data_IF_912328868554
#
_entry.id   IF_912328868554
#
_cell.length_a   1.000
_cell.length_b   1.000
_cell.length_c   1.000
_cell.angle_alpha   90.00
_cell.angle_beta   90.00
_cell.angle_gamma   90.00
#
_symmetry.space_group_name_H-M   'P 1'
#
loop_
_entity.id
_entity.type
_entity.pdbx_description
1 polymer ?
#
# COMPACT_ATOMS: atom_id res chain seq x y z
N UNK A 1 -36.42 64.35 -14.95
CA UNK A 1 -35.19 64.04 -13.58
C UNK A 1 -35.82 62.83 -12.19
N UNK A 2 -37.66 63.11 -12.56
CA UNK A 2 -37.99 62.16 -11.43
C UNK A 2 -38.01 60.71 -11.78
N UNK A 3 -37.79 60.50 -12.86
CA UNK A 3 -38.04 58.54 -12.81
C UNK A 3 -36.18 58.31 -12.71
N UNK A 4 -35.39 59.36 -12.69
CA UNK A 4 -33.86 59.45 -12.75
C UNK A 4 -33.67 58.52 -11.18
N UNK A 5 -34.14 59.59 -10.77
CA UNK A 5 -34.01 59.64 -8.84
C UNK A 5 -34.58 58.45 -8.62
N UNK A 6 -35.74 57.60 -9.15
CA UNK A 6 -36.24 56.74 -8.29
C UNK A 6 -35.91 55.31 -8.89
N UNK A 7 -35.60 55.38 -10.20
CA UNK A 7 -33.96 54.22 -10.79
C UNK A 7 -32.79 54.04 -9.56
N UNK A 8 -32.13 55.28 -9.52
CA UNK A 8 -31.06 55.38 -8.42
C UNK A 8 -31.49 54.77 -7.19
N UNK A 9 -32.52 55.01 -7.20
CA UNK A 9 -33.19 54.91 -5.04
C UNK A 9 -33.77 53.69 -5.25
N UNK A 10 -34.13 52.70 -6.36
CA UNK A 10 -34.60 51.37 -6.47
C UNK A 10 -33.02 50.34 -6.77
N UNK A 11 -32.25 50.97 -7.35
CA UNK A 11 -30.94 50.62 -7.71
C UNK A 11 -29.67 50.37 -5.79
N UNK A 12 -30.33 51.71 -5.28
CA UNK A 12 -29.59 51.63 -4.06
C UNK A 12 -30.09 50.57 -2.83
N UNK A 13 -31.59 50.88 -2.83
CA UNK A 13 -32.35 49.51 -2.14
C UNK A 13 -31.99 48.28 -2.77
N UNK A 14 -31.52 47.66 -3.61
CA UNK A 14 -31.66 46.44 -4.27
C UNK A 14 -30.15 46.24 -3.66
N UNK A 15 -29.24 46.72 -4.14
CA UNK A 15 -27.92 46.92 -3.51
C UNK A 15 -28.27 46.93 -1.79
N UNK A 16 -28.41 47.84 -1.33
CA UNK A 16 -28.67 47.52 0.53
C UNK A 16 -29.27 46.34 0.51
N UNK A 17 -30.22 45.84 -0.45
CA UNK A 17 -30.60 44.34 0.70
C UNK A 17 -30.12 43.32 -0.37
N UNK A 18 -29.44 43.59 -1.01
CA UNK A 18 -28.10 41.97 -1.89
C UNK A 18 -26.85 41.92 -0.57
N UNK A 19 -26.76 43.28 -0.62
CA UNK A 19 -25.30 43.21 0.13
C UNK A 19 -25.12 42.68 1.13
N UNK A 20 -25.80 42.46 2.39
CA UNK A 20 -25.55 41.21 3.29
C UNK A 20 -26.31 39.68 2.77
N UNK A 21 -26.91 39.65 2.07
CA UNK A 21 -27.21 38.19 1.42
C UNK A 21 -26.15 37.86 0.77
N UNK A 22 -25.46 38.58 -0.15
CA UNK A 22 -23.91 38.37 -0.49
C UNK A 22 -22.96 37.93 0.34
N UNK A 23 -22.45 38.58 1.44
CA UNK A 23 -21.99 38.68 2.86
C UNK A 23 -22.15 37.25 3.08
N UNK A 24 -23.37 36.91 3.54
CA UNK A 24 -24.26 35.60 4.07
C UNK A 24 -23.52 34.37 3.65
N UNK A 25 -23.89 34.58 2.14
CA UNK A 25 -24.02 33.55 0.95
C UNK A 25 -21.89 33.31 1.44
N UNK A 26 -21.76 34.34 0.96
CA UNK A 26 -19.78 34.27 1.08
C UNK A 26 -19.46 33.46 2.56
N UNK A 27 -19.89 33.84 3.78
CA UNK A 27 -19.14 33.35 5.25
C UNK A 27 -19.83 31.92 5.44
N UNK A 28 -21.11 31.77 4.66
CA UNK A 28 -21.67 30.53 4.43
C UNK A 28 -20.47 29.51 3.82
N UNK A 29 -20.63 29.89 2.89
CA UNK A 29 -19.51 29.10 2.02
C UNK A 29 -18.17 28.61 2.31
N UNK A 30 -17.39 29.64 3.38
CA UNK A 30 -16.57 29.96 3.99
C UNK A 30 -16.51 28.87 4.97
N UNK A 31 -17.45 28.61 6.09
CA UNK A 31 -17.75 27.45 7.06
C UNK A 31 -18.28 26.65 6.72
N UNK A 32 -18.76 26.33 5.66
CA UNK A 32 -18.28 24.83 4.39
C UNK A 32 -17.44 24.36 4.60
N UNK A 33 -16.69 24.76 3.77
CA UNK A 33 -15.41 24.79 3.53
C UNK A 33 -14.38 24.28 4.40
N UNK A 34 -14.08 25.12 5.32
CA UNK A 34 -13.69 24.81 6.90
C UNK A 34 -14.32 23.59 7.60
N UNK A 35 -15.54 23.53 7.74
CA UNK A 35 -15.77 22.23 8.31
C UNK A 35 -16.04 20.60 7.51
N UNK A 36 -15.46 21.23 6.11
CA UNK A 36 -15.49 20.10 5.25
C UNK A 36 -14.21 19.39 5.36
N UNK A 37 -13.14 20.39 5.40
CA UNK A 37 -11.54 20.26 5.51
C UNK A 37 -11.01 19.16 7.40
N UNK A 38 -12.20 20.11 8.42
CA UNK A 38 -12.12 19.13 9.20
C UNK A 38 -12.30 18.18 9.57
N UNK A 39 -13.68 17.62 8.62
CA UNK A 39 -14.46 16.75 8.87
C UNK A 39 -13.57 15.88 8.28
N UNK A 40 -13.08 16.08 7.24
CA UNK A 40 -12.33 15.31 6.47
C UNK A 40 -10.80 14.77 6.76
N UNK A 41 -10.60 15.68 7.74
CA UNK A 41 -8.83 15.57 8.65
C UNK A 41 -9.36 14.95 9.91
N UNK A 42 -10.19 14.93 10.45
CA UNK A 42 -10.79 13.78 11.39
C UNK A 42 -11.40 12.70 11.00
N UNK A 43 -11.99 12.31 9.98
CA UNK A 43 -12.63 11.25 9.51
C UNK A 43 -11.21 10.29 8.92
N UNK A 44 -10.42 10.73 8.16
CA UNK A 44 -8.86 10.35 7.66
C UNK A 44 -8.45 9.92 9.16
N UNK A 45 -8.65 11.32 10.11
CA UNK A 45 -7.59 10.37 11.31
C UNK A 45 -7.63 9.16 12.00
N UNK A 46 -9.55 9.27 12.10
CA UNK A 46 -10.47 8.47 12.54
C UNK A 46 -10.03 7.19 11.91
N UNK A 47 -10.14 7.00 10.31
CA UNK A 47 -10.09 5.84 9.37
C UNK A 47 -8.77 5.77 9.47
N UNK A 48 -6.96 6.20 9.67
CA UNK A 48 -6.08 5.81 10.05
C UNK A 48 -6.36 4.94 11.27
N UNK A 49 -6.60 5.51 12.25
CA UNK A 49 -6.37 4.85 13.82
C UNK A 49 -7.46 3.53 13.37
N UNK A 50 -8.28 2.97 12.39
CA UNK A 50 -9.10 2.27 12.77
C UNK A 50 -8.83 1.30 11.15
N UNK A 51 -7.49 1.74 10.06
CA UNK A 51 -6.92 1.19 9.56
C UNK A 51 -6.40 -0.18 9.64
N UNK A 52 -6.05 -0.48 11.01
CA UNK A 52 -6.22 -1.62 11.40
C UNK A 52 -7.35 -2.20 12.05
N UNK A 53 -8.41 -2.97 11.07
CA UNK A 53 -9.32 -3.60 11.09
C UNK A 53 -9.30 -5.37 10.90
N UNK A 54 -8.97 -6.09 12.34
CA UNK A 54 -8.74 -7.33 12.07
C UNK A 54 -10.37 -8.47 11.39
N UNK A 55 -11.20 -7.53 11.06
CA UNK A 55 -12.12 -8.07 10.95
C UNK A 55 -12.41 -8.16 9.32
N UNK A 56 -11.55 -7.54 8.78
CA UNK A 56 -11.94 -8.19 6.94
C UNK A 56 -10.55 -9.18 6.75
N UNK A 57 -9.67 -9.44 7.72
CA UNK A 57 -8.57 -10.70 7.80
C UNK A 57 -9.26 -11.40 8.32
N UNK A 58 -10.34 -11.87 9.27
CA UNK A 58 -10.83 -13.07 9.53
C UNK A 58 -11.53 -13.58 8.11
N UNK A 59 -12.44 -12.50 7.66
CA UNK A 59 -13.38 -12.87 6.80
C UNK A 59 -12.83 -13.76 4.90
N UNK A 60 -11.45 -12.90 4.70
CA UNK A 60 -11.04 -13.07 3.49
C UNK A 60 -9.76 -14.62 3.65
N UNK A 61 -9.91 -15.27 4.70
CA UNK A 61 -8.29 -15.70 5.14
C UNK A 61 -8.63 -16.98 5.56
N UNK A 62 -9.75 -17.88 5.19
CA UNK A 62 -9.88 -19.33 5.69
C UNK A 62 -8.22 -19.73 5.74
N UNK A 63 -8.72 -21.00 5.86
CA UNK A 63 -7.81 -22.10 6.20
C UNK A 63 -6.18 -22.67 5.51
N UNK A 64 -6.47 -22.35 4.16
CA UNK A 64 -5.23 -21.79 3.16
C UNK A 64 -4.22 -21.25 3.89
N UNK A 65 -4.08 -20.41 4.91
CA UNK A 65 -3.50 -19.18 5.71
C UNK A 65 -1.38 -20.05 5.30
N UNK A 66 -1.20 -21.12 5.60
CA UNK A 66 -0.46 -21.67 5.28
C UNK A 66 0.45 -22.05 4.26
N UNK A 67 -0.32 -22.28 2.82
CA UNK A 67 -0.48 -22.35 1.95
C UNK A 67 1.01 -21.68 1.17
N UNK A 68 1.37 -21.86 0.10
CA UNK A 68 1.96 -20.69 -1.06
C UNK A 68 0.81 -19.63 -1.57
N UNK A 69 -0.58 -19.76 -1.58
CA UNK A 69 -1.01 -19.25 -1.75
C UNK A 69 -1.32 -17.85 -0.88
N UNK A 70 -1.40 -18.34 0.48
CA UNK A 70 -1.31 -17.65 1.94
C UNK A 70 0.04 -16.24 1.45
N UNK A 71 0.86 -16.92 1.37
CA UNK A 71 1.89 -16.13 1.15
C UNK A 71 1.74 -15.08 0.04
N UNK A 72 1.05 -14.80 -1.32
CA UNK A 72 0.96 -14.43 -2.32
C UNK A 72 0.19 -13.17 -1.88
N UNK A 73 -1.08 -13.94 -1.58
CA UNK A 73 -2.07 -12.67 -0.77
C UNK A 73 -1.55 -12.12 0.09
N UNK A 74 -0.84 -12.37 1.12
CA UNK A 74 -0.38 -11.04 1.94
C UNK A 74 0.93 -10.50 1.07
N UNK A 75 1.40 -10.48 0.70
CA UNK A 75 2.45 -10.00 -0.26
C UNK A 75 1.76 -8.76 -1.51
N UNK A 76 1.14 -9.64 -1.84
CA UNK A 76 -0.36 -8.04 -2.39
C UNK A 76 -0.75 -7.30 -1.92
N UNK A 77 -1.48 -7.72 -0.41
CA UNK A 77 -2.10 -6.68 0.42
C UNK A 77 -0.74 -5.91 0.84
N UNK A 78 0.38 -6.01 1.41
CA UNK A 78 1.51 -5.40 1.99
C UNK A 78 1.63 -4.50 0.88
N UNK A 79 2.01 -4.81 -0.35
CA UNK A 79 2.40 -4.03 -1.63
C UNK A 79 1.05 -2.81 -1.87
N UNK A 80 -0.32 -3.38 -1.92
CA UNK A 80 -1.46 -2.61 -1.78
C UNK A 80 -1.75 -1.03 -1.26
N UNK A 81 -1.33 -1.59 0.39
CA UNK A 81 -1.28 -0.96 1.91
C UNK A 81 -0.48 0.04 1.38
N UNK A 82 0.81 0.11 0.73
CA UNK A 82 1.96 0.85 0.57
C UNK A 82 1.42 2.14 -0.61
N UNK A 83 1.12 0.79 -1.62
CA UNK A 83 0.03 1.85 -2.97
C UNK A 83 -0.57 2.78 -2.24
N UNK A 84 -1.80 2.58 -1.62
CA UNK A 84 -2.81 3.29 -1.17
C UNK A 84 -2.23 4.63 -0.46
N UNK A 85 -1.29 4.30 0.42
CA UNK A 85 -0.73 5.93 1.15
C UNK A 85 -0.16 6.96 -0.05
N UNK A 86 0.55 6.06 -0.94
CA UNK A 86 1.14 7.25 -2.17
C UNK A 86 0.40 7.70 -2.78
N UNK A 87 -0.93 7.12 -2.81
CA UNK A 87 -1.95 7.39 -3.78
C UNK A 87 -2.93 8.81 -2.95
N UNK A 88 -3.07 8.48 -1.44
CA UNK A 88 -3.87 9.73 -1.08
C UNK A 88 -2.06 10.63 -0.68
N UNK A 89 -1.74 10.56 -0.69
CA UNK A 89 -0.25 11.71 -0.47
C UNK A 89 -0.45 12.45 -1.68
N UNK A 90 0.11 11.78 -2.84
CA UNK A 90 -0.56 12.22 -4.53
C UNK A 90 -1.81 13.26 -4.57
N UNK A 91 -2.76 12.51 -4.03
CA UNK A 91 -3.96 13.43 -3.67
C UNK A 91 -4.21 14.60 -3.25
N UNK A 92 -3.38 14.73 -1.73
CA UNK A 92 -3.30 15.71 -0.59
C UNK A 92 -2.71 16.74 -1.84
N UNK A 93 -1.60 16.37 -2.18
CA UNK A 93 -0.30 17.36 -3.05
C UNK A 93 -1.32 18.00 -4.04
N UNK A 94 -2.10 17.29 -4.68
CA UNK A 94 -2.31 18.04 -6.14
C UNK A 94 -3.75 19.05 -5.47
N UNK A 95 -4.55 18.26 -4.16
CA UNK A 95 -5.69 19.34 -3.41
C UNK A 95 -4.91 20.44 -3.57
N UNK A 96 -4.02 20.35 -2.19
CA UNK A 96 -3.44 21.74 -2.00
C UNK A 96 -2.86 22.26 -3.04
N UNK A 97 -2.53 22.24 -3.87
CA UNK A 97 -1.94 23.15 -4.76
C UNK A 97 -3.17 23.35 -6.25
N UNK A 98 -4.45 23.12 -5.85
CA UNK A 98 -5.79 23.79 -6.74
C UNK A 98 -5.64 24.65 -5.51
N UNK A 99 -6.15 24.67 -4.12
CA UNK A 99 -6.54 25.33 -3.45
C UNK A 99 -5.34 26.47 -3.36
N UNK A 100 -4.09 26.40 -3.06
CA UNK A 100 -3.84 27.50 -3.82
C UNK A 100 -3.52 28.91 -4.26
N UNK A 101 -3.69 27.65 -5.76
CA UNK A 101 -3.95 28.48 -6.98
C UNK A 101 -5.23 29.26 -7.04
N UNK A 102 -6.23 28.91 -6.22
CA UNK A 102 -7.87 29.34 -6.22
C UNK A 102 -7.21 30.56 -5.22
N UNK A 103 -6.96 30.36 -4.45
CA UNK A 103 -6.48 31.50 -3.45
C UNK A 103 -5.57 32.92 -4.09
N UNK A 104 -4.14 32.38 -4.87
CA UNK A 104 -3.86 33.00 -4.83
C UNK A 104 -4.60 33.96 -6.77
N UNK A 105 -5.28 33.34 -6.90
CA UNK A 105 -6.17 33.85 -7.85
C UNK A 105 -6.59 35.22 -7.25
N UNK A 106 -7.25 35.06 -6.51
CA UNK A 106 -8.61 35.69 -5.85
C UNK A 106 -7.99 36.47 -4.77
N UNK A 107 -7.00 36.79 -4.57
CA UNK A 107 -5.77 37.54 -3.86
C UNK A 107 -5.04 38.72 -5.08
N UNK A 108 -5.10 37.98 -6.01
CA UNK A 108 -4.15 39.37 -7.35
C UNK A 108 -5.53 39.48 -7.82
N UNK A 109 -7.03 39.32 -8.26
CA UNK A 109 -7.91 39.74 -8.30
C UNK A 109 -8.43 41.06 -7.35
N UNK A 110 -8.45 40.90 -5.86
CA UNK A 110 -8.95 41.82 -4.85
C UNK A 110 -7.84 43.21 -5.34
N UNK A 111 -6.34 42.76 -5.32
CA UNK A 111 -5.25 43.59 -5.63
C UNK A 111 -6.02 44.62 -6.64
N UNK A 112 -5.80 44.24 -7.63
CA UNK A 112 -6.32 44.73 -9.06
C UNK A 112 -7.59 45.33 -8.88
N UNK A 113 -8.59 45.54 -7.99
CA UNK A 113 -10.13 45.71 -8.13
C UNK A 113 -10.27 47.16 -9.20
N UNK A 114 -9.24 47.90 -8.73
CA UNK A 114 -9.76 49.53 -9.02
C UNK A 114 -10.72 50.02 -8.32
N UNK A 115 -11.61 51.16 -9.52
CA UNK A 115 -13.10 51.49 -8.66
C UNK A 115 -12.96 52.45 -7.90
N UNK A 116 -11.47 53.57 -8.26
CA UNK A 116 -11.03 54.60 -8.01
C UNK A 116 -11.65 56.07 -8.00
N UNK A 117 -12.66 56.04 -9.31
CA UNK A 117 -13.19 57.04 -9.76
C UNK A 117 -14.46 57.30 -9.07
N UNK A 118 -15.30 56.19 -8.08
CA UNK A 118 -16.60 55.98 -7.41
C UNK A 118 -16.55 56.56 -6.09
N UNK A 119 -17.44 57.05 -5.48
CA UNK A 119 -17.36 57.97 -3.85
C UNK A 119 -18.56 57.57 -3.41
N UNK A 120 -18.93 58.04 -2.14
CA UNK A 120 -19.71 58.19 -0.97
C UNK A 120 -19.67 56.36 -0.70
N UNK A 121 -21.12 56.10 -0.61
CA UNK A 121 -21.57 54.94 0.21
C UNK A 121 -21.45 53.20 -0.67
N UNK A 122 -21.90 53.84 -2.39
CA UNK A 122 -21.69 52.28 -3.54
C UNK A 122 -19.66 52.25 -3.23
N UNK A 123 -18.90 53.48 -2.78
CA UNK A 123 -17.38 53.14 -3.10
C UNK A 123 -17.36 52.23 -1.42
N UNK A 124 -17.64 52.71 -0.76
CA UNK A 124 -17.63 52.09 0.72
C UNK A 124 -18.34 50.19 0.73
N UNK A 125 -19.18 49.97 -0.20
CA UNK A 125 -19.84 48.94 -0.47
C UNK A 125 -18.67 48.01 -1.42
N UNK A 126 -18.26 48.44 -2.32
CA UNK A 126 -17.16 48.17 -3.11
C UNK A 126 -15.98 47.60 -2.56
N UNK A 127 -15.69 48.56 -1.42
CA UNK A 127 -14.23 48.06 -0.83
C UNK A 127 -14.47 47.09 0.47
N UNK A 128 -15.56 47.05 0.57
CA UNK A 128 -16.21 45.60 1.41
C UNK A 128 -15.98 44.51 0.31
N UNK A 129 -16.65 44.85 -0.58
CA UNK A 129 -16.66 43.01 -1.37
C UNK A 129 -15.64 43.11 -2.00
N UNK A 130 -14.04 43.92 -2.61
CA UNK A 130 -13.19 43.82 -2.89
C UNK A 130 -11.93 42.78 -1.15
N UNK A 131 -12.11 43.69 -0.29
CA UNK A 131 -11.85 43.58 1.30
C UNK A 131 -12.21 41.78 1.52
N UNK A 132 -13.39 41.34 1.26
CA UNK A 132 -13.90 39.80 1.09
C UNK A 132 -13.50 38.61 0.94
N UNK A 133 -13.37 39.31 -0.65
CA UNK A 133 -12.91 38.67 -1.73
C UNK A 133 -10.82 38.16 -1.06
N UNK A 134 -10.64 39.22 -0.90
CA UNK A 134 -8.87 39.10 -0.54
C UNK A 134 -8.84 38.27 0.78
N UNK A 135 -10.06 38.24 1.56
CA UNK A 135 -9.96 37.50 2.76
C UNK A 135 -9.77 36.11 2.65
N UNK A 136 -10.85 35.82 1.80
CA UNK A 136 -11.46 34.43 0.99
C UNK A 136 -9.85 33.77 0.66
N UNK A 137 -9.30 34.73 0.05
CA UNK A 137 -8.14 34.05 -1.04
C UNK A 137 -7.02 34.15 0.16
N UNK A 138 -7.16 34.55 0.95
CA UNK A 138 -5.69 34.21 2.48
C UNK A 138 -6.54 33.43 3.27
N UNK A 139 -7.63 32.50 3.31
CA UNK A 139 -8.52 31.79 3.91
C UNK A 139 -8.43 30.23 3.33
N UNK A 140 -8.52 30.41 1.89
CA UNK A 140 -8.24 28.98 1.28
C UNK A 140 -6.52 29.06 0.99
N UNK A 141 -5.75 30.20 0.85
CA UNK A 141 -4.21 29.75 1.28
C UNK A 141 -4.38 28.99 2.64
N UNK A 142 -4.41 29.44 3.59
CA UNK A 142 -4.08 29.01 5.06
C UNK A 142 -4.30 27.43 4.67
N UNK A 143 -5.55 27.35 4.35
CA UNK A 143 -6.43 25.25 3.90
C UNK A 143 -4.88 24.86 3.40
N UNK A 144 -4.95 25.14 1.88
CA UNK A 144 -3.64 24.76 1.32
C UNK A 144 -2.33 24.35 2.12
N UNK A 145 -2.25 25.85 2.88
CA UNK A 145 -0.82 24.97 3.70
C UNK A 145 -1.21 24.17 4.73
N UNK A 146 -2.49 23.82 5.63
CA UNK A 146 -3.14 22.91 6.56
C UNK A 146 -2.87 22.05 5.71
N UNK A 147 -3.40 21.87 4.24
CA UNK A 147 -3.53 19.92 3.85
C UNK A 147 -1.85 19.87 3.55
N UNK A 148 -1.34 20.33 3.11
CA UNK A 148 0.73 20.07 3.30
C UNK A 148 0.94 19.94 4.41
N UNK A 149 0.99 20.58 5.22
CA UNK A 149 1.67 20.52 6.77
C UNK A 149 1.59 19.61 7.91
N UNK A 150 0.24 18.93 7.62
CA UNK A 150 -0.12 18.46 9.02
C UNK A 150 -1.24 17.40 8.37
N UNK A 151 -2.17 17.38 7.18
CA UNK A 151 -2.47 15.89 6.46
C UNK A 151 -1.65 15.30 6.08
N UNK A 152 -0.95 15.80 4.93
CA UNK A 152 -0.22 14.99 4.09
C UNK A 152 0.86 14.87 4.81
N UNK A 153 1.68 15.54 6.19
CA UNK A 153 2.75 14.69 6.85
C UNK A 153 2.45 14.02 7.31
N UNK A 154 1.27 13.95 8.04
CA UNK A 154 0.83 12.53 8.66
C UNK A 154 0.51 11.46 7.97
N UNK A 155 -0.01 11.45 7.05
CA UNK A 155 0.23 10.33 5.93
C UNK A 155 1.27 9.61 5.66
N UNK A 156 2.47 10.44 5.44
CA UNK A 156 4.16 10.47 5.31
C UNK A 156 4.46 10.40 6.29
N UNK A 157 4.40 10.32 7.83
CA UNK A 157 4.74 9.80 8.93
C UNK A 157 4.38 8.26 9.12
N UNK A 158 2.96 8.40 8.68
CA UNK A 158 2.24 6.65 8.74
C UNK A 158 3.06 5.76 7.94
N UNK A 159 3.35 6.16 6.66
CA UNK A 159 4.25 5.34 5.75
C UNK A 159 5.33 5.23 5.71
N UNK A 160 5.80 5.62 6.62
CA UNK A 160 7.17 5.43 7.09
C UNK A 160 7.06 4.68 7.80
N UNK A 161 6.55 4.96 9.24
CA UNK A 161 5.79 3.66 10.17
C UNK A 161 5.68 2.33 9.41
N UNK A 162 4.68 2.68 8.77
CA UNK A 162 4.52 1.04 7.94
C UNK A 162 5.71 0.88 7.19
N UNK A 163 6.66 1.48 6.50
CA UNK A 163 7.75 0.97 5.99
C UNK A 163 8.36 0.00 6.98
N UNK A 164 8.91 0.61 8.18
CA UNK A 164 10.14 0.24 8.84
C UNK A 164 8.76 -1.34 9.26
N UNK A 165 7.98 -1.57 9.78
CA UNK A 165 7.12 -2.31 10.17
C UNK A 165 7.68 -3.72 9.04
N UNK A 166 6.57 -3.02 7.77
CA UNK A 166 6.69 -4.03 6.65
C UNK A 166 8.52 -4.68 6.65
N UNK A 167 9.49 -4.05 6.70
CA UNK A 167 10.99 -4.38 6.52
C UNK A 167 10.82 -5.37 7.67
N UNK A 168 10.53 -5.20 8.92
CA UNK A 168 10.63 -6.14 9.51
C UNK A 168 10.03 -7.84 9.90
N UNK A 169 9.14 -7.54 9.28
CA UNK A 169 8.43 -9.06 9.27
C UNK A 169 8.33 -9.19 7.57
N UNK A 170 8.44 -8.46 6.29
CA UNK A 170 8.59 -9.25 4.82
C UNK A 170 9.84 -9.73 4.62
N UNK A 171 11.05 -9.19 4.82
CA UNK A 171 12.33 -9.12 4.37
C UNK A 171 12.49 -10.92 5.37
N UNK A 172 12.11 -11.37 6.79
CA UNK A 172 12.52 -12.51 6.73
C UNK A 172 11.35 -13.52 6.39
N UNK A 173 9.95 -13.11 5.63
CA UNK A 173 9.44 -14.08 5.32
C UNK A 173 9.62 -14.40 3.82
N UNK A 174 9.77 -13.48 3.07
CA UNK A 174 10.67 -13.80 1.79
C UNK A 174 11.80 -14.42 1.91
N UNK A 175 13.08 -14.16 2.47
CA UNK A 175 14.03 -15.05 2.71
C UNK A 175 13.10 -16.44 2.88
N UNK A 176 12.43 -16.95 3.79
CA UNK A 176 12.27 -17.89 4.29
C UNK A 176 11.23 -18.68 2.66
N UNK A 177 10.61 -17.77 1.87
CA UNK A 177 10.27 -18.22 0.89
C UNK A 177 10.85 -18.94 0.03
N UNK A 178 11.67 -17.90 -0.49
CA UNK A 178 12.78 -18.26 -1.04
C UNK A 178 13.49 -19.42 -0.80
N UNK A 179 14.17 -19.53 0.15
CA UNK A 179 15.03 -20.54 1.05
C UNK A 179 13.84 -22.37 0.97
N UNK A 180 13.03 -22.30 1.38
CA UNK A 180 11.71 -22.69 1.61
C UNK A 180 11.63 -23.48 -0.24
N UNK A 181 11.48 -22.50 -1.39
CA UNK A 181 11.40 -22.94 -2.95
C UNK A 181 12.51 -23.47 -3.23
N UNK A 182 14.30 -23.04 -3.08
CA UNK A 182 15.27 -23.67 -2.94
C UNK A 182 15.29 -25.10 -2.40
N UNK A 183 15.05 -25.58 -1.28
CA UNK A 183 14.70 -26.74 -0.31
C UNK A 183 14.26 -27.96 -1.26
N UNK A 184 12.87 -27.18 -1.63
CA UNK A 184 12.07 -28.10 -2.52
C UNK A 184 12.22 -28.67 -4.05
N UNK A 185 13.00 -27.79 -4.59
CA UNK A 185 13.60 -27.91 -6.15
C UNK A 185 15.08 -28.68 -5.65
N UNK A 186 15.63 -28.75 -4.62
CA UNK A 186 16.67 -29.69 -4.20
C UNK A 186 16.55 -31.16 -3.83
N UNK A 187 15.30 -31.33 -3.08
CA UNK A 187 14.70 -32.74 -2.86
C UNK A 187 14.08 -33.40 -3.89
N UNK A 188 13.41 -32.19 -4.72
CA UNK A 188 13.07 -32.95 -6.01
C UNK A 188 14.27 -33.66 -7.10
N UNK A 189 15.53 -32.87 -7.06
CA UNK A 189 16.83 -33.75 -7.56
C UNK A 189 17.00 -34.98 -7.08
N UNK A 190 17.27 -34.43 -5.59
CA UNK A 190 17.71 -35.67 -4.71
C UNK A 190 16.79 -36.88 -5.55
N UNK A 191 15.48 -37.05 -5.12
CA UNK A 191 14.56 -37.89 -5.71
C UNK A 191 14.60 -38.40 -6.54
N UNK A 192 15.07 -37.95 -7.66
CA UNK A 192 14.85 -38.21 -9.22
C UNK A 192 16.10 -39.01 -9.48
N UNK A 193 17.58 -38.50 -8.76
CA UNK A 193 18.98 -38.97 -8.35
C UNK A 193 18.64 -40.63 -7.94
N UNK A 194 17.77 -40.52 -7.09
CA UNK A 194 17.66 -41.36 -6.07
C UNK A 194 16.89 -42.79 -7.05
N UNK A 195 15.66 -42.73 -7.71
CA UNK A 195 14.63 -43.34 -8.35
C UNK A 195 16.29 -44.02 -9.94
N UNK A 196 16.70 -43.36 -10.13
CA UNK A 196 17.86 -43.59 -11.14
C UNK A 196 18.87 -44.54 -10.72
N UNK A 197 19.63 -44.30 -9.63
CA UNK A 197 20.14 -45.18 -9.30
C UNK A 197 19.89 -46.50 -8.91
N UNK A 198 18.50 -46.48 -8.02
CA UNK A 198 17.74 -48.03 -7.77
C UNK A 198 17.54 -48.74 -8.63
N UNK A 199 16.84 -48.04 -9.97
CA UNK A 199 16.04 -48.91 -11.33
C UNK A 199 18.04 -49.21 -11.77
N UNK A 200 19.02 -48.53 -11.50
CA UNK A 200 20.50 -49.25 -12.06
C UNK A 200 21.23 -50.29 -11.35
N UNK A 201 20.76 -50.07 -9.71
CA UNK A 201 20.85 -51.03 -9.11
C UNK A 201 20.29 -52.69 -9.45
N UNK A 202 18.94 -52.14 -9.73
CA UNK A 202 18.14 -53.84 -9.69
C UNK A 202 18.39 -53.72 -11.13
N UNK A 203 18.63 -52.94 -12.20
CA UNK A 203 19.26 -53.40 -13.52
C UNK A 203 20.45 -54.34 -13.55
N UNK A 204 21.49 -54.04 -12.99
CA UNK A 204 22.39 -54.74 -12.07
C UNK A 204 22.55 -56.14 -11.54
N UNK A 205 21.87 -56.14 -10.68
CA UNK A 205 21.49 -57.33 -10.13
C UNK A 205 20.69 -58.16 -11.14
N UNK A 206 19.56 -57.65 -12.17
CA UNK A 206 18.99 -58.59 -13.37
C UNK A 206 20.21 -59.57 -14.19
N UNK A 207 20.91 -58.05 -14.29
CA UNK A 207 22.51 -58.62 -14.86
C UNK A 207 23.33 -59.82 -14.81
N UNK A 208 23.73 -59.79 -13.03
CA UNK A 208 23.57 -60.93 -12.13
C UNK A 208 23.31 -61.79 -12.50
N UNK A 209 21.99 -62.30 -12.45
CA UNK A 209 21.06 -62.92 -11.68
C UNK A 209 20.83 -63.89 -13.28
N UNK A 210 20.85 -63.41 -14.59
CA UNK A 210 20.36 -64.35 -15.34
C UNK A 210 21.66 -64.00 -16.62
N UNK A 211 22.77 -64.00 -16.35
CA UNK A 211 24.27 -64.07 -17.02
C UNK A 211 24.53 -65.77 -17.01
N UNK A 212 24.44 -66.29 -17.53
CA UNK A 212 25.49 -67.36 -18.15
C UNK A 212 26.89 -67.36 -18.33
N UNK A 213 27.48 -66.22 -17.99
CA UNK A 213 28.81 -65.74 -18.22
C UNK A 213 29.89 -66.60 -17.53
N UNK A 214 31.17 -66.99 -17.74
CA UNK A 214 32.09 -67.73 -16.88
C UNK A 214 32.34 -66.77 -16.18
N UNK A 215 32.99 -67.85 -14.54
CA UNK A 215 33.32 -67.27 -13.79
C UNK A 215 34.20 -66.21 -13.46
N UNK A 216 35.15 -65.65 -14.49
CA UNK A 216 35.98 -64.43 -14.24
C UNK A 216 35.11 -63.40 -14.74
N UNK A 217 34.32 -63.64 -15.57
CA UNK A 217 32.92 -62.36 -16.40
C UNK A 217 32.29 -61.97 -14.95
N UNK A 218 31.42 -63.68 -14.44
CA UNK A 218 30.69 -63.21 -13.43
C UNK A 218 31.38 -62.42 -12.00
N UNK A 219 32.31 -62.42 -11.91
CA UNK A 219 32.86 -61.79 -11.05
C UNK A 219 33.06 -60.26 -11.10
N UNK A 220 33.56 -60.09 -12.94
CA UNK A 220 33.47 -58.43 -12.80
C UNK A 220 31.80 -58.07 -12.75
N UNK A 221 31.33 -58.55 -13.35
CA UNK A 221 29.66 -58.12 -13.05
C UNK A 221 28.92 -58.14 -11.96
N UNK A 222 29.41 -58.44 -10.79
CA UNK A 222 29.11 -58.52 -9.07
C UNK A 222 29.80 -57.76 -8.37
N UNK A 223 31.22 -57.55 -8.96
CA UNK A 223 32.12 -55.69 -8.73
C UNK A 223 31.30 -54.68 -9.25
N UNK A 224 30.23 -54.76 -10.37
CA UNK A 224 29.80 -53.65 -10.80
C UNK A 224 28.13 -53.44 -10.29
N UNK A 225 28.07 -54.73 -9.54
CA UNK A 225 26.45 -54.58 -9.04
C UNK A 225 26.73 -54.09 -8.02
N UNK A 226 27.87 -54.82 -7.21
CA UNK A 226 28.10 -53.87 -5.74
C UNK A 226 28.14 -52.43 -5.83
N UNK A 227 28.79 -51.56 -6.87
CA UNK A 227 29.52 -49.88 -6.59
C UNK A 227 27.53 -49.79 -7.23
N UNK A 228 26.99 -50.62 -7.76
CA UNK A 228 25.78 -49.49 -8.39
C UNK A 228 24.77 -49.88 -7.04
N UNK A 229 24.69 -51.43 -6.07
CA UNK A 229 24.38 -50.86 -4.91
C UNK A 229 24.76 -49.59 -3.66
N UNK A 230 26.07 -49.62 -3.54
CA UNK A 230 26.66 -48.36 -2.66
C UNK A 230 25.72 -46.98 -3.52
N UNK A 231 26.26 -47.00 -4.90
CA UNK A 231 25.63 -45.74 -5.28
C UNK A 231 23.93 -45.50 -5.13
N UNK A 232 23.48 -46.55 -4.94
CA UNK A 232 21.91 -46.58 -4.59
C UNK A 232 21.85 -45.64 -2.97
N UNK A 233 22.46 -46.79 -1.64
CA UNK A 233 22.64 -46.19 -0.82
C UNK A 233 23.30 -45.08 -0.33
N UNK A 234 24.43 -44.16 -1.61
CA UNK A 234 24.65 -42.99 -0.87
C UNK A 234 23.28 -41.87 -1.45
N UNK A 235 22.65 -42.08 -3.00
CA UNK A 235 21.84 -41.50 -2.91
C UNK A 235 20.55 -41.20 -2.30
N UNK A 236 20.10 -42.40 -1.78
CA UNK A 236 19.04 -42.62 -0.59
C UNK A 236 19.66 -41.81 0.72
N UNK A 237 20.79 -41.58 1.36
CA UNK A 237 21.30 -40.86 2.44
C UNK A 237 21.43 -39.65 2.13
N UNK A 238 21.71 -39.36 0.57
CA UNK A 238 21.41 -37.49 -0.13
C UNK A 238 20.13 -36.94 0.23
N UNK A 239 19.01 -38.14 -0.38
CA UNK A 239 17.73 -37.64 -0.20
C UNK A 239 16.87 -37.54 0.60
N UNK A 240 17.31 -38.54 1.51
CA UNK A 240 17.03 -38.45 3.30
C UNK A 240 17.78 -36.90 4.22
N UNK A 241 18.64 -36.52 3.33
CA UNK A 241 19.22 -35.33 3.92
C UNK A 241 18.27 -34.34 3.17
N UNK A 242 17.95 -34.61 2.08
CA UNK A 242 17.33 -33.23 1.46
C UNK A 242 16.21 -33.15 1.99
N UNK A 243 15.26 -34.31 2.22
CA UNK A 243 13.87 -34.23 2.84
C UNK A 243 14.18 -33.39 4.04
N UNK A 244 14.95 -34.24 4.93
CA UNK A 244 15.04 -33.49 6.46
C UNK A 244 15.10 -31.54 6.48
N UNK A 245 16.46 -31.34 5.54
CA UNK A 245 16.17 -29.85 5.30
C UNK A 245 15.45 -29.29 4.38
N UNK A 246 14.70 -29.49 3.67
CA UNK A 246 13.19 -29.16 3.40
C UNK A 246 12.59 -29.40 4.32
N UNK A 247 12.15 -30.30 5.28
CA UNK A 247 11.12 -29.56 6.67
C UNK A 247 11.43 -28.63 7.42
N UNK A 248 13.31 -28.81 7.48
CA UNK A 248 13.39 -27.50 8.52
C UNK A 248 13.20 -26.12 7.95
N UNK A 249 13.33 -26.37 7.00
CA UNK A 249 13.37 -24.94 5.99
C UNK A 249 11.19 -24.70 6.06
N UNK A 250 10.75 -25.49 5.68
CA UNK A 250 8.74 -25.48 5.85
C UNK A 250 8.48 -24.79 7.08
N UNK A 251 8.86 -25.64 8.56
CA UNK A 251 8.85 -24.93 9.98
C UNK A 251 8.71 -23.81 10.22
N UNK A 252 10.29 -23.58 9.82
CA UNK A 252 10.85 -21.74 9.83
C UNK A 252 10.19 -20.87 8.90
N UNK A 253 9.86 -21.57 7.84
CA UNK A 253 8.66 -20.98 6.68
C UNK A 253 7.06 -19.87 7.78
N UNK A 254 6.96 -21.83 8.41
CA UNK A 254 5.21 -21.83 8.28
C UNK A 254 5.38 -20.98 10.17
N UNK A 255 6.68 -20.42 10.77
CA UNK A 255 6.93 -19.65 12.01
C UNK A 255 6.80 -18.55 11.39
N UNK A 256 7.59 -18.06 10.06
CA UNK A 256 7.49 -16.34 9.58
C UNK A 256 5.99 -16.27 9.62
N UNK A 257 5.84 -16.91 8.38
CA UNK A 257 4.25 -16.72 8.10
C UNK A 257 3.72 -16.41 9.17
N UNK A 258 3.04 -17.38 10.27
CA UNK A 258 2.74 -17.28 11.60
C UNK A 258 2.98 -15.43 12.58
N UNK A 259 4.14 -15.25 12.22
CA UNK A 259 4.76 -13.95 13.06
C UNK A 259 4.46 -13.01 12.27
N UNK A 260 3.93 -12.94 10.81
CA UNK A 260 3.56 -11.99 10.05
C UNK A 260 2.18 -11.50 9.68
N UNK A 261 1.53 -12.77 10.00
CA UNK A 261 0.07 -12.68 10.27
C UNK A 261 0.08 -12.14 12.23
N UNK A 262 0.38 -12.38 12.61
CA UNK A 262 0.38 -12.20 14.17
C UNK A 262 0.49 -11.09 14.62
N UNK A 263 1.53 -10.03 13.52
CA UNK A 263 1.83 -8.93 13.77
C UNK A 263 1.13 -8.02 12.69
N UNK A 264 0.20 -8.55 11.72
CA UNK A 264 -0.67 -7.77 10.99
C UNK A 264 -2.23 -7.65 11.79
N UNK A 265 -2.72 -8.37 12.66
CA UNK A 265 -3.03 -8.79 13.63
C UNK A 265 -3.24 -7.95 14.90
N UNK A 266 -2.34 -7.91 15.48
CA UNK A 266 -1.68 -7.02 16.74
C UNK A 266 -1.56 -5.60 16.63
N UNK A 267 -1.67 -5.02 15.34
CA UNK A 267 -1.24 -3.38 14.85
C UNK A 267 -2.24 -2.87 15.96
N UNK A 268 -1.71 -2.47 17.81
CA UNK A 268 -2.69 -1.33 18.25
C UNK A 268 -1.32 -0.41 18.69
#
# INVERSE_FOLDING_TARGET
>A
MLMATALLFSLFLNLYVWCPSLLVSLSLSLSLSLSLSLSLSLSLSLSLSHTHTPSLILFTFGADMLSTKGFDVLHARMKDSKQFTEDVIGFLKQRASIEETYAKALMKLAKGAGGTTESGTMRKCWDVLVGETHKIGVQHYEVSKHISTDMEQTIQNLRNAQREFRKKIEEPLKKAQKQKAQRFAANEKAQRAYNTRCREAEKAKEDVATSAAPPKELEKLRAKEKKAVTAAEQADAAYQQAVAALEESRVYWERQMQLAFGSLRVGR
#
